data_IF_042726365977
#
_entry.id   IF_042726365977
#
_cell.length_a   1.000
_cell.length_b   1.000
_cell.length_c   1.000
_cell.angle_alpha   90.00
_cell.angle_beta   90.00
_cell.angle_gamma   90.00
#
_symmetry.space_group_name_H-M   'P 1'
#
loop_
_entity.id
_entity.type
_entity.pdbx_description
1 polymer ?
#
# COMPACT_ATOMS: atom_id res chain seq x y z
N UNK A 1 -31.45 1.99 -9.97
CA UNK A 1 -30.86 2.37 -10.64
C UNK A 1 -29.97 2.24 -11.80
N UNK A 2 -28.71 2.96 -12.13
CA UNK A 2 -27.97 1.70 -13.24
C UNK A 2 -26.44 2.01 -13.08
N UNK A 3 -25.64 1.04 -12.80
CA UNK A 3 -24.23 0.94 -12.93
C UNK A 3 -23.22 0.40 -13.94
N UNK A 4 -22.57 0.79 -14.49
CA UNK A 4 -21.86 0.83 -15.99
C UNK A 4 -22.56 0.59 -17.21
N UNK A 5 -23.93 1.47 -17.33
CA UNK A 5 -24.90 1.24 -17.94
C UNK A 5 -25.63 -0.32 -17.57
N UNK A 6 -26.05 -0.80 -17.05
CA UNK A 6 -26.48 -1.85 -16.60
C UNK A 6 -27.59 -1.58 -15.57
N UNK A 7 -28.56 -2.20 -15.20
CA UNK A 7 -29.65 -2.12 -14.42
C UNK A 7 -29.42 -2.53 -12.79
N UNK A 8 -29.77 -2.01 -12.25
CA UNK A 8 -29.62 -2.60 -10.83
C UNK A 8 -29.96 -4.07 -10.57
N UNK A 9 -31.24 -4.00 -10.70
CA UNK A 9 -32.19 -5.43 -10.59
C UNK A 9 -31.01 -6.64 -11.71
N UNK A 10 -30.26 -6.29 -12.52
CA UNK A 10 -29.81 -7.48 -13.46
C UNK A 10 -28.84 -7.28 -12.98
N UNK A 11 -27.95 -6.43 -12.40
CA UNK A 11 -26.53 -6.73 -11.44
C UNK A 11 -26.79 -7.68 -10.20
N UNK A 12 -28.41 -7.50 -9.51
CA UNK A 12 -28.17 -8.10 -8.63
C UNK A 12 -28.87 -9.62 -8.70
N UNK A 13 -29.28 -9.83 -9.31
CA UNK A 13 -29.72 -11.16 -10.47
C UNK A 13 -28.73 -11.93 -10.75
N UNK A 14 -27.53 -11.17 -11.24
CA UNK A 14 -25.99 -11.90 -11.64
C UNK A 14 -25.00 -11.70 -10.40
N UNK A 15 -25.52 -11.35 -9.10
CA UNK A 15 -24.47 -11.04 -8.11
C UNK A 15 -23.08 -9.65 -8.17
N UNK A 16 -23.57 -8.90 -8.92
CA UNK A 16 -22.59 -8.04 -10.11
C UNK A 16 -22.44 -6.84 -9.09
N UNK A 17 -23.81 -6.24 -8.48
CA UNK A 17 -24.06 -5.08 -7.82
C UNK A 17 -22.93 -4.77 -6.83
N UNK A 18 -22.20 -4.99 -6.08
CA UNK A 18 -21.26 -4.83 -5.08
C UNK A 18 -20.15 -4.01 -5.94
N UNK A 19 -19.12 -4.60 -6.77
CA UNK A 19 -18.12 -4.74 -7.62
C UNK A 19 -18.70 -3.87 -8.47
N UNK A 20 -19.93 -3.60 -9.28
CA UNK A 20 -20.55 -2.07 -9.80
C UNK A 20 -20.61 -1.44 -9.53
N UNK A 21 -20.69 -1.33 -8.32
CA UNK A 21 -20.89 -0.07 -7.20
C UNK A 21 -19.46 0.17 -6.79
N UNK A 22 -18.29 -0.41 -6.51
CA UNK A 22 -17.00 -0.12 -6.08
C UNK A 22 -16.71 0.51 -7.15
N UNK A 23 -16.53 0.06 -8.71
CA UNK A 23 -15.95 0.50 -9.60
C UNK A 23 -16.41 2.37 -9.56
N UNK A 24 -17.94 2.21 -9.85
CA UNK A 24 -18.31 3.42 -10.27
C UNK A 24 -17.99 4.61 -9.03
N UNK A 25 -18.16 3.96 -7.76
CA UNK A 25 -17.61 5.26 -6.95
C UNK A 25 -16.75 5.66 -6.70
N UNK A 26 -15.43 5.20 -7.89
CA UNK A 26 -13.80 5.36 -7.73
C UNK A 26 -13.84 6.89 -7.27
N UNK A 27 -14.11 7.41 -8.65
CA UNK A 27 -14.09 8.97 -8.85
C UNK A 27 -13.85 9.87 -7.90
N UNK A 28 -15.35 9.33 -6.83
CA UNK A 28 -16.04 10.11 -5.64
C UNK A 28 -14.88 10.19 -4.67
N UNK A 29 -14.30 8.45 -4.82
CA UNK A 29 -13.64 7.81 -3.33
C UNK A 29 -12.32 8.89 -3.66
N UNK A 30 -11.99 8.92 -4.71
CA UNK A 30 -10.80 9.57 -5.17
C UNK A 30 -10.40 11.07 -4.79
N UNK A 31 -11.52 11.89 -5.06
CA UNK A 31 -12.00 13.32 -3.90
C UNK A 31 -11.78 13.43 -2.97
N UNK A 32 -12.08 12.20 -2.12
CA UNK A 32 -12.78 12.14 -0.76
C UNK A 32 -10.84 11.82 -0.30
N UNK A 33 -10.45 11.52 -1.19
CA UNK A 33 -8.61 10.50 -0.83
C UNK A 33 -7.73 11.96 -1.00
N UNK A 34 -8.13 12.75 -1.51
CA UNK A 34 -7.55 13.97 -2.43
C UNK A 34 -7.29 14.78 -1.41
N UNK A 35 -8.90 15.24 -1.07
CA UNK A 35 -8.79 16.37 0.24
C UNK A 35 -8.64 15.70 1.44
N UNK A 36 -8.56 14.37 2.28
CA UNK A 36 -7.87 14.39 3.48
C UNK A 36 -6.59 14.02 3.20
N UNK A 37 -5.92 13.70 2.34
CA UNK A 37 -4.53 14.27 2.30
C UNK A 37 -4.08 15.68 1.84
N UNK A 38 -4.88 16.17 1.28
CA UNK A 38 -4.52 17.53 1.13
C UNK A 38 -4.60 18.52 2.99
N UNK A 39 -5.40 18.22 3.59
CA UNK A 39 -5.92 18.65 5.15
C UNK A 39 -4.55 18.33 5.73
N UNK A 40 -4.11 17.14 5.61
CA UNK A 40 -3.21 16.12 6.48
C UNK A 40 -1.62 16.71 5.90
N UNK A 41 -1.33 17.50 4.87
CA UNK A 41 -0.20 17.76 3.98
C UNK A 41 0.89 17.85 4.67
N UNK A 42 0.71 19.03 5.91
CA UNK A 42 1.84 19.35 6.43
C UNK A 42 2.30 18.41 7.51
N UNK A 43 1.56 17.63 8.33
CA UNK A 43 1.74 16.76 9.11
C UNK A 43 2.47 15.85 8.63
N UNK A 44 2.02 14.90 7.33
CA UNK A 44 2.61 13.88 6.65
C UNK A 44 3.88 14.39 6.25
N UNK A 45 4.03 15.61 5.83
CA UNK A 45 5.03 15.86 5.02
C UNK A 45 6.25 16.21 6.26
N UNK A 46 6.23 16.74 7.22
CA UNK A 46 6.92 16.84 8.52
C UNK A 46 7.42 15.64 8.83
N UNK A 47 6.48 14.46 9.36
CA UNK A 47 6.23 12.70 9.56
C UNK A 47 7.80 12.14 8.31
N UNK A 48 7.62 12.61 7.00
CA UNK A 48 8.15 12.02 5.82
C UNK A 48 9.08 12.51 6.22
N UNK A 49 9.64 14.00 5.77
CA UNK A 49 10.99 14.72 6.18
C UNK A 49 11.87 14.56 7.28
N UNK A 50 11.38 13.80 8.13
CA UNK A 50 12.03 13.37 9.34
C UNK A 50 12.33 12.04 9.33
N UNK A 51 11.42 10.83 8.92
CA UNK A 51 11.56 9.64 8.74
C UNK A 51 12.58 9.83 7.42
N UNK A 52 12.97 10.05 6.50
CA UNK A 52 13.43 9.78 5.00
C UNK A 52 15.25 10.08 5.54
N UNK A 53 15.51 10.54 6.32
CA UNK A 53 16.77 11.65 6.39
C UNK A 53 17.40 9.96 6.99
N UNK A 54 16.73 9.30 7.91
CA UNK A 54 17.99 8.29 8.25
C UNK A 54 17.40 6.54 7.71
N UNK A 55 16.63 6.52 6.41
CA UNK A 55 16.40 5.46 5.68
C UNK A 55 17.17 4.97 4.37
N UNK A 56 17.86 4.48 4.30
CA UNK A 56 18.90 3.38 3.75
C UNK A 56 18.03 3.14 1.73
N UNK A 57 17.00 2.34 2.55
CA UNK A 57 15.94 2.14 1.56
C UNK A 57 14.41 2.02 1.56
N UNK A 58 13.53 2.51 0.56
CA UNK A 58 11.90 1.47 0.66
C UNK A 58 11.35 0.80 0.44
N UNK A 59 10.54 -0.08 0.97
CA UNK A 59 10.48 -1.41 0.17
C UNK A 59 8.43 -1.47 0.67
N UNK A 60 8.02 -1.15 -0.59
CA UNK A 60 6.32 -1.35 -0.90
C UNK A 60 6.05 -2.51 -0.87
N UNK A 61 5.28 -2.69 -0.19
CA UNK A 61 5.05 -4.08 0.16
C UNK A 61 3.30 -4.45 0.68
N UNK A 62 2.44 -5.35 -0.10
CA UNK A 62 1.28 -6.11 0.02
C UNK A 62 0.85 -7.41 -0.31
N UNK A 63 -0.31 -8.08 -0.08
CA UNK A 63 -0.55 -8.82 -0.56
C UNK A 63 -1.66 -9.42 -1.84
N UNK A 64 -1.23 -10.32 -2.85
CA UNK A 64 -2.04 -10.17 -4.49
C UNK A 64 -2.10 -8.79 -4.84
N UNK A 65 -3.20 -8.24 -4.82
CA UNK A 65 -3.71 -7.07 -6.01
C UNK A 65 -3.04 -5.81 -4.99
N UNK A 66 -2.61 -5.85 -3.80
CA UNK A 66 -2.25 -4.95 -3.08
C UNK A 66 -0.41 -4.91 -3.46
N UNK A 67 0.09 -5.79 -3.68
CA UNK A 67 1.09 -5.46 -4.29
C UNK A 67 1.97 -5.13 -5.55
N UNK A 68 0.74 -4.95 -6.15
CA UNK A 68 0.67 -4.17 -7.78
C UNK A 68 0.36 -2.81 -7.25
N UNK A 69 0.19 -2.32 -6.07
CA UNK A 69 0.64 -1.06 -5.95
C UNK A 69 1.62 -0.64 -5.71
N UNK A 70 2.66 -0.99 -4.91
CA UNK A 70 4.11 -1.00 -5.02
C UNK A 70 4.79 -1.05 -6.36
N UNK A 71 4.25 -1.92 -7.25
CA UNK A 71 5.16 -2.30 -8.31
C UNK A 71 4.95 -0.45 -9.31
N UNK A 72 3.51 -0.09 -9.25
CA UNK A 72 3.21 0.94 -10.04
C UNK A 72 3.84 2.08 -9.05
N UNK A 73 4.16 2.47 -8.00
CA UNK A 73 4.48 3.64 -7.15
C UNK A 73 6.24 3.60 -6.86
N UNK A 74 7.03 2.20 -7.02
CA UNK A 74 7.95 2.57 -6.91
C UNK A 74 9.11 3.46 -7.61
N UNK A 75 9.01 3.41 -8.64
CA UNK A 75 9.48 4.59 -9.75
C UNK A 75 9.53 6.12 -8.98
N UNK A 76 8.45 6.65 -8.89
CA UNK A 76 8.07 7.57 -8.25
C UNK A 76 8.23 7.87 -6.53
N UNK A 77 8.55 6.69 -6.48
CA UNK A 77 8.72 7.12 -4.80
C UNK A 77 10.54 7.28 -4.63
N UNK A 78 11.20 6.29 -5.81
CA UNK A 78 12.20 6.67 -5.76
C UNK A 78 12.34 7.72 -6.07
N UNK A 79 12.10 8.66 -7.41
CA UNK A 79 12.27 9.73 -7.52
C UNK A 79 12.08 10.58 -6.99
N UNK A 80 11.22 11.02 -6.07
CA UNK A 80 10.68 12.18 -5.33
C UNK A 80 11.47 12.10 -3.91
N UNK A 81 11.90 10.86 -3.54
CA UNK A 81 12.36 10.89 -2.25
C UNK A 81 14.57 11.01 -2.07
N UNK A 82 14.62 10.12 -3.67
CA UNK A 82 16.48 10.20 -3.76
C UNK A 82 16.91 8.53 -2.89
N UNK A 83 15.73 7.61 -2.50
CA UNK A 83 16.20 6.91 -1.45
C UNK A 83 15.76 5.59 -2.55
N UNK A 84 16.93 4.44 -2.69
CA UNK A 84 16.83 2.97 -3.39
C UNK A 84 14.58 2.44 -2.90
N UNK A 85 14.31 2.53 -3.63
CA UNK A 85 12.85 1.53 -3.30
C UNK A 85 12.73 0.80 -4.32
N UNK A 86 11.92 -0.32 -3.70
CA UNK A 86 11.71 -1.61 -4.15
C UNK A 86 10.23 -2.39 -4.09
N UNK A 87 9.39 -3.25 -4.60
CA UNK A 87 8.40 -3.15 -4.32
C UNK A 87 8.51 -4.96 -3.96
N UNK A 88 8.28 -5.47 -3.17
CA UNK A 88 7.96 -6.77 -2.48
C UNK A 88 6.97 -7.29 -1.86
N UNK A 89 6.30 -8.08 -2.19
CA UNK A 89 5.05 -9.02 -1.98
C UNK A 89 4.96 -9.24 -0.31
N UNK A 90 4.03 -8.88 -0.09
CA UNK A 90 4.08 -9.53 2.02
C UNK A 90 4.06 -11.09 1.73
N UNK A 91 3.99 -11.75 0.63
CA UNK A 91 4.03 -13.33 0.55
C UNK A 91 5.65 -13.60 0.58
N UNK A 92 6.05 -12.92 -0.28
CA UNK A 92 7.81 -13.49 -0.27
C UNK A 92 8.51 -12.70 1.42
N UNK A 93 8.47 -11.81 1.83
CA UNK A 93 9.35 -10.87 2.95
C UNK A 93 8.00 -12.07 3.74
N UNK A 94 7.74 -12.89 4.30
CA UNK A 94 6.87 -13.47 4.81
C UNK A 94 7.78 -14.66 4.90
N UNK A 95 7.95 -15.71 3.99
CA UNK A 95 8.36 -17.12 3.52
C UNK A 95 9.74 -16.93 3.32
N UNK A 96 10.60 -15.98 3.05
CA UNK A 96 11.87 -15.44 2.78
C UNK A 96 12.62 -14.30 2.92
N UNK A 97 12.39 -13.78 4.56
CA UNK A 97 12.70 -12.38 5.08
C UNK A 97 14.04 -11.92 4.98
N UNK A 98 14.87 -12.90 4.98
CA UNK A 98 16.58 -12.91 4.59
C UNK A 98 16.91 -12.61 3.01
N UNK A 99 16.41 -12.70 2.42
CA UNK A 99 16.36 -12.38 0.41
C UNK A 99 16.65 -11.15 0.77
N UNK A 100 15.69 -10.34 1.35
CA UNK A 100 14.99 -8.94 1.38
C UNK A 100 15.73 -7.80 2.45
N UNK A 101 16.01 -8.50 3.21
CA UNK A 101 16.48 -7.34 4.56
C UNK A 101 17.77 -7.35 4.72
N UNK A 102 18.55 -6.30 4.46
CA UNK A 102 20.12 -6.02 4.88
C UNK A 102 19.89 -5.76 6.98
N UNK A 103 20.93 -6.34 7.61
CA UNK A 103 20.77 -5.94 8.97
C UNK A 103 21.33 -4.71 9.14
N UNK A 104 22.66 -4.05 8.34
CA UNK A 104 22.98 -2.70 8.37
C UNK A 104 22.43 -1.35 7.41
N UNK A 105 21.05 -2.22 7.03
CA UNK A 105 20.23 -0.94 6.28
C UNK A 105 19.04 -0.71 6.75
N UNK A 106 19.01 0.80 7.40
CA UNK A 106 17.23 1.37 7.90
C UNK A 106 17.00 0.88 6.82
N UNK A 107 15.51 0.68 6.76
CA UNK A 107 14.59 0.80 6.08
C UNK A 107 12.98 1.19 6.42
N UNK A 108 12.18 1.67 5.74
CA UNK A 108 10.88 2.09 5.62
C UNK A 108 10.26 0.96 5.26
N UNK A 109 9.34 0.04 5.85
CA UNK A 109 8.48 -0.75 5.28
C UNK A 109 7.01 0.26 4.92
N UNK A 110 6.59 0.41 3.93
CA UNK A 110 5.03 1.16 3.58
C UNK A 110 4.09 -0.52 3.03
N UNK A 111 3.27 -0.80 4.20
CA UNK A 111 2.32 -2.12 3.57
C UNK A 111 0.72 -1.66 2.89
N UNK A 112 0.44 -1.91 1.99
CA UNK A 112 -0.50 -2.07 1.67
C UNK A 112 -1.83 -2.70 1.87
N UNK A 113 -2.72 -2.52 1.93
CA UNK A 113 -3.91 -3.38 1.90
C UNK A 113 -5.09 -3.27 2.07
N UNK A 114 -6.53 -3.93 1.80
CA UNK A 114 -7.69 -3.71 1.64
C UNK A 114 -8.47 -3.47 2.59
N UNK A 115 -8.09 -4.82 3.60
CA UNK A 115 -9.36 -5.03 4.27
C UNK A 115 -8.55 -4.64 5.76
N UNK A 116 -7.71 -3.93 5.99
CA UNK A 116 -7.30 -3.27 7.42
C UNK A 116 -6.91 -4.51 8.20
N UNK A 117 -6.42 -5.88 7.57
CA UNK A 117 -6.68 -7.12 8.49
C UNK A 117 -4.84 -7.19 9.24
N UNK A 118 -5.80 -7.23 10.57
CA UNK A 118 -4.01 -7.16 11.16
C UNK A 118 -3.34 -7.83 11.09
N UNK A 119 -3.72 -8.95 11.04
CA UNK A 119 -2.98 -10.78 10.76
C UNK A 119 -1.90 -10.23 9.66
N UNK A 120 -2.37 -9.86 8.30
CA UNK A 120 -1.18 -9.84 7.34
C UNK A 120 -0.27 -8.35 7.41
N UNK A 121 -0.37 -7.34 8.28
CA UNK A 121 0.18 -6.20 8.05
C UNK A 121 1.01 -6.63 9.56
N UNK A 122 0.90 -7.32 10.63
CA UNK A 122 1.54 -7.85 11.97
C UNK A 122 1.97 -9.37 11.41
N UNK A 123 2.02 -10.25 10.61
CA UNK A 123 2.42 -10.76 9.95
C UNK A 123 3.91 -10.43 9.54
N UNK A 124 3.74 -9.51 8.92
CA UNK A 124 5.07 -9.08 7.60
C UNK A 124 5.64 -8.53 8.55
N UNK A 125 5.30 -7.31 9.60
CA UNK A 125 5.80 -7.08 10.92
C UNK A 125 6.52 -7.44 11.55
N UNK A 126 5.93 -8.03 12.27
CA UNK A 126 6.92 -9.01 13.92
C UNK A 126 7.81 -10.06 12.21
N UNK A 127 7.39 -10.51 11.47
CA UNK A 127 8.63 -10.95 10.66
C UNK A 127 9.88 -10.34 10.11
N UNK A 128 9.63 -8.64 10.20
CA UNK A 128 10.75 -8.02 9.93
C UNK A 128 11.62 -7.91 11.04
N UNK A 129 10.92 -7.63 12.28
CA UNK A 129 11.19 -6.84 13.75
C UNK A 129 12.35 -8.42 14.13
N UNK A 130 11.74 -9.65 13.64
CA UNK A 130 12.66 -11.14 13.99
C UNK A 130 13.87 -11.27 13.67
N UNK A 131 14.41 -10.70 12.18
CA UNK A 131 15.01 -10.69 11.20
C UNK A 131 15.68 -9.45 11.23
N UNK A 132 15.79 -8.22 11.84
CA UNK A 132 16.26 -6.89 11.61
C UNK A 132 16.83 -6.63 13.14
N UNK A 133 18.30 -6.40 13.24
CA UNK A 133 18.69 -6.12 14.54
C UNK A 133 17.70 -4.77 15.69
N UNK A 134 17.14 -4.47 16.89
CA UNK A 134 17.10 -4.39 17.40
C UNK A 134 17.62 -2.62 17.74
#
# INVERSE_FOLDING_TARGET
MKYLGISENELQNIGGIHTAREIQQQPVVWQKIYDQVRKGAADIKRFLDEAIEEVDEIILTGAGISAYIGICLQGDFRNSFGVSTTAIPTTDLVTHPHHFFNKNKNVMLVSFTRSGCPSEIDEAFLTVCSVMPA
#
